data_IF_673369419042
#
_entry.id   IF_673369419042
#
_cell.length_a   1.000
_cell.length_b   1.000
_cell.length_c   1.000
_cell.angle_alpha   90.00
_cell.angle_beta   90.00
_cell.angle_gamma   90.00
#
_symmetry.space_group_name_H-M   'P 1'
#
loop_
_entity.id
_entity.type
_entity.pdbx_description
1 polymer ?
#
# COMPACT_ATOMS: atom_id res chain seq x y z
N UNK A 1 3.48 13.28 -3.89
CA UNK A 1 4.81 13.19 -3.81
C UNK A 1 4.93 11.67 -4.29
N UNK A 2 4.99 10.57 -3.65
CA UNK A 2 5.37 9.45 -4.12
C UNK A 2 4.67 8.89 -5.47
N UNK A 3 3.30 9.38 -5.74
CA UNK A 3 2.42 8.59 -6.06
C UNK A 3 3.04 9.10 -7.67
N UNK A 4 3.65 10.25 -7.80
CA UNK A 4 3.86 10.45 -9.20
C UNK A 4 5.21 10.26 -9.51
N UNK A 5 6.17 9.57 -9.02
CA UNK A 5 7.54 8.93 -8.91
C UNK A 5 7.27 8.05 -10.06
N UNK A 6 8.41 8.02 -11.22
CA UNK A 6 8.81 7.58 -12.26
C UNK A 6 9.26 6.02 -11.38
N UNK A 7 9.91 5.78 -11.09
CA UNK A 7 10.60 4.38 -9.86
C UNK A 7 10.61 4.80 -8.27
N UNK A 8 10.38 3.84 -7.51
CA UNK A 8 10.17 3.64 -5.83
C UNK A 8 11.59 2.74 -5.75
N UNK A 9 12.16 2.50 -4.91
CA UNK A 9 13.16 2.11 -4.36
C UNK A 9 12.92 1.54 -3.32
N UNK A 10 12.24 0.23 -2.66
CA UNK A 10 12.31 0.24 -0.78
C UNK A 10 13.80 -0.51 -0.67
N UNK A 11 14.12 -0.26 0.54
CA UNK A 11 15.66 -0.57 1.15
C UNK A 11 15.12 -1.18 2.66
N UNK A 12 15.59 -2.65 2.76
CA UNK A 12 15.54 -3.58 3.91
C UNK A 12 16.95 -3.75 4.19
N UNK A 13 17.84 -3.48 5.27
CA UNK A 13 18.83 -4.29 5.73
C UNK A 13 20.18 -4.16 4.79
N UNK A 14 19.97 -2.79 4.40
CA UNK A 14 20.91 -2.21 3.37
C UNK A 14 20.85 -2.78 1.72
N UNK A 15 19.82 -3.62 1.38
CA UNK A 15 19.91 -4.41 0.35
C UNK A 15 17.76 -3.30 -0.50
N UNK A 16 18.16 -3.67 -1.29
CA UNK A 16 16.43 -3.24 -2.28
C UNK A 16 16.37 -4.65 -2.12
N UNK A 17 14.87 -4.37 -1.76
CA UNK A 17 13.98 -5.85 -1.73
C UNK A 17 12.83 -5.40 -2.67
N UNK A 18 12.23 -4.06 -2.57
CA UNK A 18 11.03 -3.80 -3.95
C UNK A 18 11.39 -3.02 -4.96
N UNK A 19 11.29 -2.99 -6.30
CA UNK A 19 11.47 -1.63 -6.85
C UNK A 19 10.29 -1.53 -7.52
N UNK A 20 9.87 -0.23 -8.28
CA UNK A 20 8.62 -0.10 -9.33
C UNK A 20 7.99 1.24 -9.21
N UNK A 21 6.54 1.54 -10.05
CA UNK A 21 5.92 2.68 -9.52
C UNK A 21 5.41 2.14 -8.62
N UNK A 22 4.49 3.77 -8.03
CA UNK A 22 3.72 3.77 -6.90
C UNK A 22 2.55 2.70 -6.91
N UNK A 23 1.58 2.84 -8.16
CA UNK A 23 0.65 1.89 -8.18
C UNK A 23 0.85 0.38 -8.02
N UNK A 24 2.23 -0.05 -8.73
CA UNK A 24 2.28 -1.63 -8.53
C UNK A 24 2.61 -2.07 -7.31
N UNK A 25 3.74 -1.06 -6.82
CA UNK A 25 4.32 -1.29 -5.38
C UNK A 25 3.23 -1.66 -4.27
N UNK A 26 2.09 -0.59 -4.46
CA UNK A 26 0.70 -0.53 -3.55
C UNK A 26 -0.29 -1.69 -3.27
N UNK A 27 -0.42 -2.68 -4.58
CA UNK A 27 -1.08 -3.80 -4.61
C UNK A 27 0.06 -4.53 -4.24
N UNK A 28 1.25 -4.74 -4.38
CA UNK A 28 2.23 -5.87 -4.06
C UNK A 28 1.94 -6.35 -2.73
N UNK A 29 1.63 -7.41 -1.71
CA UNK A 29 2.37 -7.75 -0.71
C UNK A 29 3.66 -7.32 -0.32
N UNK A 30 4.19 -6.47 0.49
CA UNK A 30 5.61 -5.84 0.96
C UNK A 30 5.41 -4.76 1.93
N UNK A 31 6.82 -4.47 1.95
CA UNK A 31 7.20 -3.08 3.02
C UNK A 31 6.61 -2.02 2.50
N UNK A 32 6.52 -1.66 1.43
CA UNK A 32 6.27 -0.77 0.57
C UNK A 32 4.67 -0.29 1.10
N UNK A 33 3.77 -1.20 0.48
CA UNK A 33 2.80 -1.08 0.89
C UNK A 33 1.95 -1.46 2.59
N UNK A 34 2.96 -1.03 3.19
CA UNK A 34 2.82 -1.96 4.87
C UNK A 34 3.27 0.05 5.18
N UNK A 35 4.23 0.53 5.10
CA UNK A 35 4.37 1.99 5.01
C UNK A 35 3.64 2.92 4.41
N UNK A 36 2.55 2.70 3.08
CA UNK A 36 1.93 3.22 3.11
C UNK A 36 0.81 3.22 3.60
N UNK A 37 0.16 1.95 3.91
CA UNK A 37 -1.01 2.15 4.50
C UNK A 37 -1.09 2.66 6.02
N UNK A 38 0.05 1.99 7.00
CA UNK A 38 0.35 2.82 8.16
C UNK A 38 0.30 4.33 8.14
N UNK A 39 0.74 4.78 7.13
CA UNK A 39 0.72 6.41 6.58
C UNK A 39 -0.75 6.72 6.36
N UNK A 40 -1.35 6.04 5.34
CA UNK A 40 -2.97 6.35 4.71
C UNK A 40 -3.62 5.77 6.14
N UNK A 41 -3.57 4.93 7.14
CA UNK A 41 -4.26 4.41 7.81
C UNK A 41 -5.20 5.83 9.20
N UNK A 42 -4.58 7.02 9.22
CA UNK A 42 -4.83 8.22 9.00
C UNK A 42 -5.94 7.99 8.71
N UNK A 43 -6.08 8.17 7.39
CA UNK A 43 -7.25 8.36 6.65
C UNK A 43 -8.41 7.04 6.84
N UNK A 44 -7.75 5.88 6.38
CA UNK A 44 -8.65 4.57 6.42
C UNK A 44 -9.36 3.99 7.45
N UNK A 45 -9.96 5.00 8.57
CA UNK A 45 -10.58 4.73 9.70
C UNK A 45 -12.25 4.51 9.09
N UNK A 46 -12.31 5.36 7.95
CA UNK A 46 -13.65 5.54 7.44
C UNK A 46 -13.89 4.34 6.11
N UNK A 47 -13.72 3.79 5.53
CA UNK A 47 -13.55 2.46 4.53
C UNK A 47 -14.20 1.28 4.89
N UNK A 48 -14.05 0.94 5.62
CA UNK A 48 -14.15 -0.43 6.26
C UNK A 48 -15.70 -1.50 6.66
N UNK A 49 -16.60 -0.11 7.00
CA UNK A 49 -17.79 -0.14 7.43
C UNK A 49 -18.64 -1.00 5.94
N UNK A 50 -18.51 -1.47 5.19
CA UNK A 50 -19.55 -1.84 3.94
C UNK A 50 -19.32 -3.06 2.97
N UNK A 51 -18.36 -4.35 3.94
CA UNK A 51 -18.22 -4.86 2.62
C UNK A 51 -18.73 -6.60 3.30
N UNK A 52 -19.47 -6.48 4.85
CA UNK A 52 -19.91 -7.70 4.69
C UNK A 52 -21.40 -8.04 4.48
N UNK A 53 -22.28 -6.69 4.05
CA UNK A 53 -23.51 -7.05 4.18
C UNK A 53 -24.19 -7.92 2.24
N UNK A 54 -23.24 -8.25 2.01
CA UNK A 54 -23.62 -9.28 0.37
C UNK A 54 -23.75 -10.61 0.04
N UNK A 55 -23.50 -10.98 1.17
CA UNK A 55 -23.59 -12.48 1.60
C UNK A 55 -25.08 -13.58 2.68
N UNK A 56 -26.24 -13.09 2.21
CA UNK A 56 -27.38 -13.90 2.47
C UNK A 56 -27.87 -14.49 0.92
N UNK A 57 -27.61 -15.77 1.17
CA UNK A 57 -28.18 -16.55 0.68
C UNK A 57 -29.23 -17.52 1.45
#
# INVERSE_FOLDING_TARGET
GLENMDEILVLENGQITQRGEHNTLVEQDGLYRQLWLAQNQLLTETLDINQDFDQVK
#
